data_IF_074304385660
#
_entry.id   IF_074304385660
#
_cell.length_a   1.000
_cell.length_b   1.000
_cell.length_c   1.000
_cell.angle_alpha   90.00
_cell.angle_beta   90.00
_cell.angle_gamma   90.00
#
_symmetry.space_group_name_H-M   'P 1'
#
loop_
_entity.id
_entity.type
_entity.pdbx_description
1 polymer ?
#
# COMPACT_ATOMS: atom_id res chain seq x y z
N UNK A 1 17.84 13.18 6.48
CA UNK A 1 16.43 13.58 6.41
C UNK A 1 15.53 13.19 4.85
N UNK A 2 16.21 13.38 3.76
CA UNK A 2 15.02 13.24 2.72
C UNK A 2 15.01 11.76 2.28
N UNK A 3 15.63 10.99 2.69
CA UNK A 3 15.74 9.41 2.39
C UNK A 3 14.51 8.85 3.66
N UNK A 4 14.44 9.33 4.50
CA UNK A 4 13.15 8.94 5.68
C UNK A 4 11.86 9.37 5.10
N UNK A 5 11.80 10.58 4.94
CA UNK A 5 10.73 11.24 4.08
C UNK A 5 10.06 10.41 3.13
N UNK A 6 10.72 10.14 2.21
CA UNK A 6 10.56 9.12 0.91
C UNK A 6 10.15 8.34 1.39
N UNK A 7 10.76 6.98 2.20
CA UNK A 7 9.90 5.92 2.71
C UNK A 7 8.79 5.82 3.71
N UNK A 8 8.42 7.00 4.69
CA UNK A 8 7.46 7.77 4.94
C UNK A 8 5.57 7.81 3.57
N UNK A 9 6.20 8.24 3.10
CA UNK A 9 5.60 8.51 1.42
C UNK A 9 5.43 7.21 1.04
N UNK A 10 5.96 6.57 0.86
CA UNK A 10 6.02 4.87 0.05
C UNK A 10 4.97 4.19 1.26
N UNK A 11 4.99 4.09 2.21
CA UNK A 11 4.17 3.30 3.32
C UNK A 11 2.71 4.09 3.24
N UNK A 12 2.88 5.36 2.93
CA UNK A 12 1.24 5.95 2.63
C UNK A 12 0.85 5.82 1.46
N UNK A 13 1.59 5.25 0.32
CA UNK A 13 0.89 5.09 -0.65
C UNK A 13 0.80 4.08 -0.88
N UNK A 14 1.33 2.81 -0.69
CA UNK A 14 0.88 1.55 -0.29
C UNK A 14 -0.26 1.37 0.59
N UNK A 15 -0.45 2.39 1.74
CA UNK A 15 -1.54 1.71 2.41
C UNK A 15 -3.05 2.00 1.85
N UNK A 16 -3.18 3.58 1.01
CA UNK A 16 -3.70 4.22 0.29
C UNK A 16 -4.37 3.32 -1.29
N UNK A 17 -3.07 2.92 -1.50
CA UNK A 17 -3.56 1.83 -2.65
C UNK A 17 -4.23 0.40 -2.58
N UNK A 18 -3.65 -0.25 -1.16
CA UNK A 18 -4.31 -1.59 -0.44
C UNK A 18 -6.28 -1.15 -0.59
N UNK A 19 -6.17 0.29 0.26
CA UNK A 19 -7.40 0.74 0.11
C UNK A 19 -8.35 0.79 -0.77
N UNK A 20 -7.55 1.25 -2.27
CA UNK A 20 -8.37 1.68 -3.55
C UNK A 20 -8.62 -0.05 -3.55
N UNK A 21 -7.50 -0.73 -3.39
CA UNK A 21 -8.02 -2.20 -4.39
C UNK A 21 -9.14 -2.67 -3.24
N UNK A 22 -9.07 -2.62 -2.17
CA UNK A 22 -10.24 -3.15 -1.05
C UNK A 22 -11.55 -2.50 -1.58
N UNK A 23 -11.79 -1.43 -1.65
CA UNK A 23 -12.69 -0.74 -2.03
C UNK A 23 -13.54 -1.48 -3.79
N UNK A 24 -12.47 -1.93 -4.66
CA UNK A 24 -12.91 -2.19 -5.94
C UNK A 24 -13.07 -3.30 -5.59
N UNK A 25 -12.51 -4.34 -5.00
CA UNK A 25 -12.84 -5.71 -4.94
C UNK A 25 -14.09 -5.88 -3.94
N UNK A 26 -14.41 -4.90 -3.15
CA UNK A 26 -15.99 -5.01 -2.55
C UNK A 26 -16.90 -4.56 -3.51
N UNK A 27 -17.11 -3.47 -4.49
CA UNK A 27 -17.58 -2.96 -5.60
C UNK A 27 -17.76 -4.57 -6.65
N UNK A 28 -16.95 -5.25 -7.02
CA UNK A 28 -16.68 -5.86 -7.88
C UNK A 28 -17.72 -7.42 -7.19
N UNK A 29 -17.67 -7.91 -6.07
CA UNK A 29 -18.43 -8.52 -5.31
C UNK A 29 -20.05 -8.49 -4.92
N UNK A 30 -19.92 -6.91 -4.97
CA UNK A 30 -21.14 -6.71 -4.71
C UNK A 30 -22.03 -6.62 -6.07
N UNK A 31 -21.27 -6.64 -7.24
CA UNK A 31 -21.79 -6.64 -8.76
C UNK A 31 -22.38 -8.42 -9.39
N UNK A 32 -21.09 -9.27 -8.59
CA UNK A 32 -20.87 -10.62 -8.84
C UNK A 32 -22.30 -11.19 -7.52
N UNK A 33 -22.12 -10.52 -6.54
CA UNK A 33 -23.27 -11.66 -5.52
C UNK A 33 -24.24 -10.46 -5.17
N UNK A 34 -24.84 -9.73 -5.64
CA UNK A 34 -25.48 -8.39 -5.25
C UNK A 34 -25.33 -7.95 -3.72
N UNK A 35 -24.93 -8.40 -2.76
CA UNK A 35 -24.53 -8.35 -1.64
C UNK A 35 -23.35 -7.24 -1.06
N UNK A 36 -23.21 -6.21 0.29
CA UNK A 36 -22.21 -4.91 0.29
C UNK A 36 -22.19 -6.17 1.73
N UNK A 37 -20.34 -6.97 2.09
CA UNK A 37 -20.21 -7.21 2.88
C UNK A 37 -18.63 -6.74 3.17
N UNK A 38 -19.07 -5.49 4.30
CA UNK A 38 -17.94 -4.64 4.54
C UNK A 38 -17.08 -5.15 5.45
N UNK A 39 -16.34 -6.07 6.15
CA UNK A 39 -15.80 -6.57 6.88
C UNK A 39 -14.17 -5.82 7.61
N UNK A 40 -14.55 -5.37 8.86
CA UNK A 40 -13.29 -4.91 8.78
C UNK A 40 -12.18 -5.06 9.88
N UNK A 41 -11.73 -6.29 9.57
CA UNK A 41 -10.92 -7.38 9.96
C UNK A 41 -10.26 -7.78 8.60
N UNK A 42 -10.93 -7.42 7.51
CA UNK A 42 -10.53 -7.96 6.22
C UNK A 42 -9.95 -6.17 5.91
N UNK A 43 -10.29 -5.08 6.37
CA UNK A 43 -9.57 -4.09 5.81
C UNK A 43 -8.58 -3.66 6.16
N UNK A 44 -8.23 -4.12 7.91
CA UNK A 44 -7.47 -4.04 8.41
C UNK A 44 -6.28 -5.03 8.39
N UNK A 45 -6.27 -6.35 7.56
CA UNK A 45 -5.77 -7.25 6.49
C UNK A 45 -4.93 -6.31 5.93
N UNK A 46 -5.86 -6.13 4.60
CA UNK A 46 -5.63 -4.75 3.63
C UNK A 46 -4.42 -4.04 3.96
N UNK A 47 -5.16 -3.00 5.24
CA UNK A 47 -3.79 -2.35 5.38
C UNK A 47 -2.28 -2.42 5.94
N UNK A 48 -1.90 -3.68 6.96
CA UNK A 48 -1.19 -4.41 6.77
C UNK A 48 -0.58 -4.83 5.99
N UNK A 49 -1.38 -5.05 5.09
CA UNK A 49 -0.50 -5.56 3.25
C UNK A 49 0.40 -4.55 2.67
N UNK A 50 -0.26 -3.08 2.64
CA UNK A 50 -0.13 -2.01 2.23
C UNK A 50 0.77 -0.95 2.65
N UNK A 51 0.92 -1.23 4.09
CA UNK A 51 1.83 -0.93 4.70
C UNK A 51 3.36 -1.78 4.93
N UNK A 52 3.17 -3.23 4.59
CA UNK A 52 4.35 -4.14 4.60
C UNK A 52 4.53 -3.70 3.34
N UNK A 53 4.05 -4.04 2.01
CA UNK A 53 4.66 -3.35 1.01
C UNK A 53 5.22 -1.73 0.21
N UNK A 54 4.40 -0.87 1.01
CA UNK A 54 4.90 0.48 0.91
C UNK A 54 6.38 0.86 1.64
N UNK A 55 6.40 -0.16 3.22
CA UNK A 55 7.80 0.04 3.61
C UNK A 55 9.12 -1.03 2.96
N UNK A 56 8.56 -1.92 2.42
CA UNK A 56 9.44 -2.42 1.43
C UNK A 56 10.35 -1.87 0.56
N UNK A 57 9.11 -1.36 -0.41
CA UNK A 57 9.89 -0.60 -1.12
C UNK A 57 10.37 0.84 -0.65
N UNK A 58 9.79 1.37 0.25
CA UNK A 58 10.68 2.79 0.88
C UNK A 58 11.91 2.18 1.63
N UNK A 59 12.30 1.33 1.86
CA UNK A 59 13.44 0.78 2.31
C UNK A 59 14.25 0.42 1.26
N UNK A 60 13.45 -0.15 0.16
CA UNK A 60 14.63 -0.25 -0.99
C UNK A 60 14.86 0.66 -1.95
N UNK A 61 14.06 1.92 -1.99
CA UNK A 61 14.37 3.04 -2.77
C UNK A 61 15.46 4.03 -1.69
N UNK A 62 15.10 3.82 -0.75
CA UNK A 62 16.29 4.44 0.59
C UNK A 62 17.62 3.93 0.33
N UNK A 63 17.80 2.64 -0.04
CA UNK A 63 18.98 1.97 -0.04
C UNK A 63 19.38 2.09 -2.06
N UNK A 64 18.31 2.08 -2.66
CA UNK A 64 19.13 2.15 -3.64
C UNK A 64 19.75 3.87 -3.97
N UNK A 65 19.23 4.86 -3.45
CA UNK A 65 19.49 6.31 -3.12
C UNK A 65 21.13 6.07 -2.51
N UNK A 66 21.33 5.52 -1.58
CA UNK A 66 21.96 5.39 -0.25
C UNK A 66 23.46 4.80 -1.45
N UNK A 67 23.11 3.76 -2.28
CA UNK A 67 24.31 3.64 -3.33
C UNK A 67 24.11 4.51 -4.68
N UNK A 68 23.76 5.73 -4.03
CA UNK A 68 24.34 6.52 -5.92
C UNK A 68 23.74 6.00 -7.05
N UNK A 69 22.81 5.11 -7.33
CA UNK A 69 22.50 4.25 -8.74
C UNK A 69 21.98 5.16 -9.04
N UNK A 70 22.51 5.72 -10.02
CA UNK A 70 22.00 6.71 -11.04
C UNK A 70 20.58 6.14 -12.10
N UNK A 71 19.46 7.07 -11.63
CA UNK A 71 17.88 6.82 -12.28
C UNK A 71 17.02 6.47 -11.51
N UNK A 72 17.19 6.61 -10.04
CA UNK A 72 16.58 6.70 -8.64
C UNK A 72 16.57 7.50 -7.91
#
# INVERSE_FOLDING_TARGET
>A
MINILFALFSILAGILLAEIAYIFLLIVEYVMLGNFNFELASAWHYLKVGAGGGGIMGIGLALLRHFEVKGF
#
